data_IF_626137956187
#
_entry.id   IF_626137956187
#
_cell.length_a   1.000
_cell.length_b   1.000
_cell.length_c   1.000
_cell.angle_alpha   90.00
_cell.angle_beta   90.00
_cell.angle_gamma   90.00
#
_symmetry.space_group_name_H-M   'P 1'
#
loop_
_entity.id
_entity.type
_entity.pdbx_description
1 polymer ?
#
# COMPACT_ATOMS: atom_id res chain seq x y z
N UNK A 1 1.86 -9.91 7.52
CA UNK A 1 2.25 -8.94 6.17
C UNK A 1 1.69 -7.72 6.73
N UNK A 2 0.45 -6.82 7.15
CA UNK A 2 0.30 -5.45 7.34
C UNK A 2 0.39 -5.37 8.81
N UNK A 3 0.17 -5.92 10.16
CA UNK A 3 1.13 -5.77 10.98
C UNK A 3 2.18 -5.39 10.67
N UNK A 4 3.02 -4.50 10.37
CA UNK A 4 4.24 -4.38 10.38
C UNK A 4 4.82 -3.38 10.99
N UNK A 5 6.13 -2.93 11.27
CA UNK A 5 6.34 -1.91 11.57
C UNK A 5 5.56 -0.25 11.58
N UNK A 6 5.50 0.40 10.82
CA UNK A 6 3.97 1.21 10.43
C UNK A 6 3.29 1.05 10.98
N UNK A 7 2.63 -0.36 10.94
CA UNK A 7 1.61 -0.77 11.44
C UNK A 7 1.70 -0.67 13.23
N UNK A 8 2.38 -0.60 13.94
CA UNK A 8 2.98 -1.14 15.15
C UNK A 8 3.34 -0.16 15.78
N UNK A 9 4.39 0.21 15.39
CA UNK A 9 5.44 1.55 15.78
C UNK A 9 4.76 2.59 15.22
N UNK A 10 4.52 2.96 14.18
CA UNK A 10 3.85 4.30 13.99
C UNK A 10 2.46 4.19 14.67
N UNK A 11 1.67 3.55 14.63
CA UNK A 11 0.74 3.44 15.76
C UNK A 11 1.32 3.97 17.46
N UNK A 12 2.13 3.59 17.60
CA UNK A 12 2.71 4.28 19.27
C UNK A 12 3.43 5.26 19.19
N UNK A 13 3.81 5.81 17.76
CA UNK A 13 4.32 6.99 17.48
C UNK A 13 3.45 7.92 17.65
N UNK A 14 2.00 7.87 16.79
CA UNK A 14 1.22 8.70 16.75
C UNK A 14 0.55 8.84 17.81
N UNK A 15 0.05 7.88 18.72
CA UNK A 15 -0.28 8.13 20.56
C UNK A 15 0.36 9.10 21.27
N UNK A 16 1.44 9.22 20.74
CA UNK A 16 2.14 10.63 22.23
C UNK A 16 2.35 12.04 21.33
N UNK A 17 2.39 12.17 19.75
CA UNK A 17 2.35 13.24 18.85
C UNK A 17 0.65 13.53 18.68
N UNK A 18 -0.02 12.65 18.60
CA UNK A 18 -1.34 13.24 18.14
C UNK A 18 -2.69 12.45 19.34
N UNK A 19 -2.38 11.43 19.82
CA UNK A 19 -3.38 10.80 20.75
C UNK A 19 -4.00 9.79 19.56
N UNK A 20 -5.13 9.44 20.39
CA UNK A 20 -5.71 8.19 19.80
C UNK A 20 -6.94 8.63 18.64
N UNK A 21 -7.41 9.90 18.53
CA UNK A 21 -8.34 10.43 17.31
C UNK A 21 -7.18 10.16 16.11
N UNK A 22 -6.21 10.50 16.17
CA UNK A 22 -5.55 10.64 14.98
C UNK A 22 -4.66 9.51 14.61
N UNK A 23 -4.56 8.24 15.80
CA UNK A 23 -4.33 7.10 15.30
C UNK A 23 -5.39 6.18 14.70
N UNK A 24 -5.18 6.81 13.06
CA UNK A 24 -6.60 6.30 12.01
C UNK A 24 -6.11 4.70 11.23
N UNK A 25 -4.72 5.08 11.11
CA UNK A 25 -3.95 3.82 10.17
C UNK A 25 -4.97 1.96 11.12
N UNK A 26 -4.44 1.57 11.88
CA UNK A 26 -5.59 0.77 12.58
C UNK A 26 -6.58 0.59 12.00
N UNK A 27 -7.65 1.79 11.98
CA UNK A 27 -8.48 1.13 11.94
C UNK A 27 -9.19 1.02 10.50
N UNK A 28 -8.57 2.07 9.86
CA UNK A 28 -8.52 2.65 8.39
C UNK A 28 -8.46 0.89 7.36
N UNK A 29 -7.40 0.71 7.80
CA UNK A 29 -6.65 -0.59 7.28
C UNK A 29 -7.44 -1.42 8.02
N UNK A 30 -8.07 -1.95 8.86
CA UNK A 30 -8.64 -2.91 9.08
C UNK A 30 -10.26 -3.24 8.19
N UNK A 31 -10.25 -1.67 8.50
CA UNK A 31 -11.54 -1.89 7.07
C UNK A 31 -11.42 -1.83 5.88
N UNK A 32 -10.20 -1.33 5.23
CA UNK A 32 -10.07 -1.72 4.24
C UNK A 32 -9.71 -3.43 3.50
N UNK A 33 -9.17 -3.92 4.49
CA UNK A 33 -9.11 -4.99 4.32
C UNK A 33 -10.45 -6.10 4.09
N UNK A 34 -11.40 -5.54 5.32
CA UNK A 34 -12.86 -6.38 5.30
C UNK A 34 -13.31 -5.78 3.73
N UNK A 35 -13.43 -4.34 3.23
CA UNK A 35 -13.78 -4.03 2.24
C UNK A 35 -13.75 -4.40 0.97
N UNK A 36 -12.15 -5.08 0.75
CA UNK A 36 -11.51 -5.44 0.03
C UNK A 36 -12.12 -6.48 -0.27
N UNK A 37 -11.82 -7.28 0.72
CA UNK A 37 -12.67 -8.95 0.89
C UNK A 37 -13.89 -8.99 0.34
N UNK A 38 -14.85 -8.53 1.26
CA UNK A 38 -16.63 -8.04 0.59
C UNK A 38 -16.70 -7.71 -0.76
N UNK A 39 -16.51 -6.80 -1.07
CA UNK A 39 -16.77 -6.19 -2.24
C UNK A 39 -15.55 -7.11 -3.77
N UNK A 40 -14.08 -6.39 -3.55
CA UNK A 40 -13.14 -6.72 -4.55
C UNK A 40 -12.92 -8.33 -4.40
N UNK A 41 -12.47 -9.24 -3.98
CA UNK A 41 -12.14 -10.81 -3.96
C UNK A 41 -12.96 -11.72 -4.21
N UNK A 42 -13.92 -11.59 -4.60
CA UNK A 42 -15.00 -11.91 -5.15
C UNK A 42 -14.46 -12.60 -6.68
N UNK A 43 -14.27 -11.10 -7.44
CA UNK A 43 -14.40 -10.69 -8.88
C UNK A 43 -12.85 -10.68 -9.24
N UNK A 44 -11.96 -10.42 -8.48
CA UNK A 44 -10.57 -10.54 -8.64
C UNK A 44 -10.00 -12.00 -8.70
N UNK A 45 -10.60 -12.99 -7.80
CA UNK A 45 -9.84 -13.98 -8.11
C UNK A 45 -11.51 -15.34 -8.54
N UNK A 46 -12.56 -14.61 -8.87
CA UNK A 46 -13.31 -16.02 -10.04
C UNK A 46 -12.53 -15.36 -11.26
N UNK A 47 -11.64 -14.09 -11.98
CA UNK A 47 -11.15 -14.21 -13.54
C UNK A 47 -9.58 -14.98 -13.16
N UNK A 48 -9.03 -15.59 -12.32
CA UNK A 48 -7.95 -15.82 -12.32
C UNK A 48 -6.77 -14.96 -12.67
N UNK A 49 -6.67 -14.00 -12.04
CA UNK A 49 -5.60 -12.87 -11.67
C UNK A 49 -4.56 -13.66 -10.76
N UNK A 50 -3.18 -13.36 -10.79
CA UNK A 50 -2.13 -13.57 -10.41
C UNK A 50 -1.64 -12.35 -9.46
N UNK A 51 -1.65 -11.01 -10.26
CA UNK A 51 -1.67 -9.66 -10.03
C UNK A 51 -2.64 -8.98 -9.85
N UNK A 52 -2.26 -7.88 -8.53
CA UNK A 52 -3.25 -6.63 -8.79
C UNK A 52 -3.27 -5.95 -9.97
N UNK A 53 -2.44 -5.94 -10.97
CA UNK A 53 -2.25 -5.36 -11.98
C UNK A 53 -2.56 -5.38 -13.54
N UNK A 54 -2.89 -7.32 -13.32
CA UNK A 54 -3.64 -7.99 -14.15
C UNK A 54 -4.97 -7.67 -14.79
N UNK A 55 -6.14 -7.27 -14.16
CA UNK A 55 -7.24 -6.49 -14.57
C UNK A 55 -6.78 -5.16 -15.57
N UNK A 56 -6.05 -4.87 -15.28
CA UNK A 56 -5.55 -3.16 -15.94
C UNK A 56 -5.18 -3.73 -17.00
N UNK A 57 -4.09 -4.74 -17.00
CA UNK A 57 -3.44 -5.34 -18.30
C UNK A 57 -4.57 -5.47 -19.68
N UNK A 58 -5.40 -6.47 -18.93
CA UNK A 58 -6.58 -7.21 -19.82
C UNK A 58 -7.52 -5.35 -20.28
N UNK A 59 -7.93 -4.84 -19.82
CA UNK A 59 -9.13 -3.97 -19.80
C UNK A 59 -8.31 -2.46 -20.96
N UNK A 60 -7.46 -2.16 -19.94
CA UNK A 60 -6.63 -0.88 -20.33
C UNK A 60 -5.34 -1.21 -21.46
N UNK A 61 -5.54 -2.34 -22.02
CA UNK A 61 -4.03 -2.41 -22.06
C UNK A 61 -2.74 -2.48 -21.72
N UNK A 62 -1.86 -2.94 -22.42
CA UNK A 62 -0.22 -3.50 -22.09
C UNK A 62 0.33 -1.86 -21.47
N UNK A 63 0.43 -0.90 -22.01
CA UNK A 63 1.26 0.31 -21.58
C UNK A 63 0.40 0.63 -20.63
N UNK A 64 -1.12 1.15 -20.50
CA UNK A 64 -1.66 1.70 -19.25
C UNK A 64 -1.56 1.25 -18.10
N UNK A 65 -1.36 -0.65 -17.94
CA UNK A 65 -0.98 -1.44 -16.71
C UNK A 65 0.39 -1.17 -16.87
N UNK A 66 1.47 -0.72 -17.60
CA UNK A 66 2.36 -0.37 -17.33
C UNK A 66 2.55 0.81 -16.57
N UNK A 67 2.06 1.66 -16.86
CA UNK A 67 2.12 3.16 -15.98
C UNK A 67 1.01 3.09 -14.33
N UNK A 68 0.60 2.20 -14.47
CA UNK A 68 -0.55 1.80 -13.40
C UNK A 68 0.46 1.38 -12.42
N UNK A 69 1.46 0.84 -12.66
CA UNK A 69 2.36 0.57 -11.77
C UNK A 69 3.07 1.73 -11.32
N UNK A 70 3.47 2.23 -11.60
CA UNK A 70 4.54 3.31 -10.94
C UNK A 70 3.50 3.70 -9.99
N UNK A 71 2.39 4.18 -9.50
CA UNK A 71 2.06 4.91 -8.38
C UNK A 71 1.81 3.50 -6.97
N UNK A 72 2.17 2.00 -7.96
CA UNK A 72 1.74 0.73 -6.96
C UNK A 72 3.44 1.11 -6.77
N UNK A 73 4.39 1.05 -7.13
CA UNK A 73 6.14 1.05 -6.89
C UNK A 73 6.05 2.45 -5.81
N UNK A 74 5.94 3.09 -6.69
CA UNK A 74 6.13 4.48 -4.96
C UNK A 74 5.73 4.43 -3.88
N UNK A 75 4.45 3.58 -3.70
CA UNK A 75 3.45 3.64 -2.06
C UNK A 75 4.35 2.34 -2.10
N UNK A 76 4.67 0.95 -2.45
CA UNK A 76 5.41 -0.07 -2.10
C UNK A 76 6.76 0.96 -1.40
N UNK A 77 7.39 1.54 -2.40
CA UNK A 77 8.70 2.30 -1.64
C UNK A 77 8.39 3.34 -0.37
N UNK A 78 7.32 3.56 0.25
CA UNK A 78 6.91 4.53 0.86
C UNK A 78 7.24 3.61 2.18
N UNK A 79 6.31 2.32 2.00
CA UNK A 79 5.70 1.55 3.15
C UNK A 79 7.35 0.83 3.20
N UNK A 80 7.95 0.25 2.60
CA UNK A 80 9.17 -0.40 3.07
C UNK A 80 9.96 0.18 3.89
N UNK A 81 10.11 1.42 3.09
CA UNK A 81 10.53 2.61 4.01
C UNK A 81 10.10 2.44 5.38
N UNK A 82 9.13 2.81 5.73
CA UNK A 82 8.18 3.03 7.01
C UNK A 82 8.67 1.80 8.17
N UNK A 83 8.85 0.65 7.23
CA UNK A 83 9.19 -0.57 8.27
C UNK A 83 10.91 -0.97 8.28
N UNK A 84 11.69 -0.05 7.56
CA UNK A 84 12.94 -0.63 7.74
C UNK A 84 13.18 0.87 8.69
N UNK A 85 12.51 2.43 8.55
CA UNK A 85 12.90 3.15 9.57
C UNK A 85 12.26 2.70 11.23
N UNK A 86 11.72 1.73 11.22
CA UNK A 86 11.06 0.68 12.16
C UNK A 86 12.42 -0.12 12.81
N UNK A 87 12.07 -0.88 12.26
CA UNK A 87 13.30 -1.92 12.83
C UNK A 87 14.56 -0.79 12.66
N UNK A 88 14.79 -0.44 12.79
CA UNK A 88 16.51 0.89 12.33
C UNK A 88 16.36 1.54 13.68
N UNK A 89 14.92 2.20 14.23
CA UNK A 89 14.59 2.69 15.45
C UNK A 89 15.04 1.29 16.67
N UNK A 90 14.24 0.23 16.61
CA UNK A 90 14.52 -1.19 17.39
C UNK A 90 15.90 -1.17 17.36
N UNK A 91 16.89 -1.27 16.38
CA UNK A 91 18.51 -1.76 16.48
C UNK A 91 18.86 -0.61 17.05
N UNK A 92 18.71 0.69 16.96
CA UNK A 92 18.97 1.78 17.21
C UNK A 92 19.47 1.84 19.18
N UNK A 93 17.74 1.45 19.47
CA UNK A 93 17.48 1.40 20.73
C UNK A 93 18.37 0.08 21.71
N UNK A 94 17.97 -1.11 20.99
CA UNK A 94 19.11 -2.24 21.75
C UNK A 94 20.75 -2.41 21.37
N UNK A 95 21.12 -1.63 20.35
CA UNK A 95 22.76 -1.73 20.59
C UNK A 95 23.13 -0.31 20.65
N UNK A 96 22.63 1.11 20.97
CA UNK A 96 22.85 2.08 21.07
C UNK A 96 24.00 2.80 20.00
N UNK A 97 23.08 1.76 18.73
CA UNK A 97 24.17 2.78 17.37
C UNK A 97 23.17 3.81 16.27
N UNK A 98 23.86 4.75 16.15
CA UNK A 98 23.33 5.63 15.30
C UNK A 98 21.95 5.10 14.43
N UNK A 99 20.95 5.76 13.72
CA UNK A 99 20.28 5.34 13.26
C UNK A 99 20.50 5.22 11.41
N UNK A 100 20.96 5.85 11.14
CA UNK A 100 21.65 5.51 9.84
C UNK A 100 22.06 4.45 9.67
N UNK A 101 23.18 4.40 10.29
CA UNK A 101 23.58 2.94 10.73
C UNK A 101 22.21 1.32 10.83
N UNK A 102 21.88 1.91 11.97
CA UNK A 102 20.92 1.08 12.00
C UNK A 102 19.87 0.67 10.80
N UNK A 103 19.38 1.80 10.34
CA UNK A 103 18.60 1.71 8.81
C UNK A 103 19.72 0.61 7.72
N UNK A 104 20.37 0.96 7.68
CA UNK A 104 21.10 0.34 6.58
C UNK A 104 21.73 -1.12 7.07
N UNK A 105 21.74 -1.69 8.69
CA UNK A 105 22.07 -2.86 8.79
C UNK A 105 20.28 -3.76 9.00
N UNK A 106 19.71 -2.95 8.72
CA UNK A 106 18.19 -3.61 8.78
C UNK A 106 17.46 -3.75 7.35
N UNK A 107 18.04 -2.78 6.38
CA UNK A 107 18.18 -2.99 5.07
C UNK A 107 18.66 -4.29 4.52
N UNK A 108 20.22 -4.22 4.79
CA UNK A 108 20.79 -5.53 4.36
C UNK A 108 20.01 -6.68 4.81
N UNK A 109 20.06 -6.44 6.21
CA UNK A 109 19.67 -8.31 6.99
C UNK A 109 18.14 -8.37 6.18
N UNK A 110 17.32 -7.43 5.61
CA UNK A 110 15.59 -7.34 5.43
C UNK A 110 15.92 -8.02 3.72
N UNK A 111 17.16 -7.61 2.72
CA UNK A 111 17.35 -7.70 1.66
C UNK A 111 17.83 -9.10 1.79
N UNK A 112 18.89 -9.66 2.23
CA UNK A 112 19.41 -10.77 2.32
C UNK A 112 18.67 -12.05 2.37
N UNK A 113 17.46 -12.00 3.80
CA UNK A 113 16.55 -13.02 3.33
C UNK A 113 15.71 -13.14 2.62
N UNK A 114 14.95 -11.86 2.11
CA UNK A 114 14.04 -11.97 1.00
C UNK A 114 14.61 -12.37 -0.64
N UNK A 115 16.21 -12.52 -0.48
CA UNK A 115 16.50 -12.45 -1.48
C UNK A 115 16.81 -14.50 -1.88
N UNK A 116 16.68 -14.85 -0.69
CA UNK A 116 16.73 -16.06 -0.48
C UNK A 116 15.52 -17.00 -0.34
N UNK A 117 14.29 -16.15 0.21
CA UNK A 117 13.45 -16.49 0.62
C UNK A 117 12.12 -16.29 -0.44
N UNK A 118 11.35 -17.81 -0.99
CA UNK A 118 10.21 -17.50 -2.03
C UNK A 118 9.37 -16.62 -1.35
N UNK A 119 7.56 -16.52 -1.97
CA UNK A 119 6.48 -16.08 -1.36
C UNK A 119 5.75 -17.16 -0.30
N UNK A 120 6.66 -18.91 -0.60
CA UNK A 120 6.02 -19.96 0.29
C UNK A 120 6.73 -19.83 1.61
N UNK A 121 8.26 -19.46 1.52
CA UNK A 121 9.28 -19.43 2.43
C UNK A 121 8.80 -18.13 3.79
N UNK A 122 8.38 -17.24 3.28
CA UNK A 122 7.34 -15.95 3.65
C UNK A 122 6.30 -16.01 4.13
N UNK A 123 5.58 -17.03 3.70
CA UNK A 123 4.38 -17.67 4.14
C UNK A 123 4.30 -18.25 5.53
N UNK A 124 5.13 -18.91 5.71
CA UNK A 124 6.11 -19.91 6.85
C UNK A 124 6.34 -18.85 7.99
N UNK A 125 6.96 -18.29 7.61
CA UNK A 125 8.04 -17.17 8.37
C UNK A 125 6.73 -16.25 9.04
N UNK A 126 6.21 -15.78 8.15
CA UNK A 126 4.72 -14.83 8.69
C UNK A 126 4.22 -15.24 9.81
N UNK A 127 3.39 -16.92 9.92
CA UNK A 127 2.50 -17.49 10.69
C UNK A 127 3.42 -17.55 12.06
N UNK A 128 4.77 -18.29 12.01
CA UNK A 128 5.82 -17.83 13.03
C UNK A 128 5.70 -16.02 13.91
N UNK A 129 5.88 -15.76 12.88
CA UNK A 129 6.26 -14.23 13.47
C UNK A 129 5.20 -13.53 13.51
N UNK A 130 3.31 -13.56 13.22
CA UNK A 130 2.86 -13.14 13.81
C UNK A 130 2.37 -13.78 15.31
N UNK A 131 2.61 -15.13 15.41
CA UNK A 131 2.57 -15.26 16.81
C UNK A 131 3.10 -14.98 17.81
N UNK A 132 4.59 -14.63 17.59
CA UNK A 132 5.54 -13.59 18.57
C UNK A 132 5.34 -12.57 18.48
N UNK A 133 4.50 -11.94 17.38
CA UNK A 133 4.11 -10.37 17.57
C UNK A 133 2.90 -10.30 19.02
N UNK A 134 2.33 -11.24 18.31
CA UNK A 134 1.06 -11.53 19.37
C UNK A 134 1.46 -12.12 20.89
N UNK A 135 2.33 -12.80 21.54
CA UNK A 135 2.69 -12.97 22.88
C UNK A 135 3.78 -11.87 22.99
N UNK A 136 4.56 -11.27 22.31
CA UNK A 136 5.19 -10.01 22.51
C UNK A 136 4.65 -8.88 23.13
N UNK A 137 3.83 -8.50 22.22
CA UNK A 137 3.30 -7.17 22.36
C UNK A 137 2.02 -7.69 23.54
N UNK A 138 1.59 -8.65 23.59
CA UNK A 138 0.49 -8.47 25.10
C UNK A 138 0.97 -8.70 26.19
N UNK A 139 2.07 -9.36 26.29
CA UNK A 139 2.92 -9.87 27.29
C UNK A 139 3.64 -8.61 28.03
N UNK A 140 4.25 -7.39 26.65
CA UNK A 140 4.65 -6.24 27.35
C UNK A 140 3.88 -5.59 27.81
N UNK A 141 2.51 -5.18 27.71
CA UNK A 141 1.55 -4.16 28.39
C UNK A 141 1.06 -4.28 29.31
N UNK A 142 1.25 -5.43 30.09
CA UNK A 142 0.67 -5.31 31.60
C UNK A 142 2.45 -4.57 32.84
N UNK A 143 3.27 -4.93 32.04
CA UNK A 143 4.53 -4.65 32.82
C UNK A 143 4.10 -2.98 32.31
N UNK A 144 4.58 -2.72 31.49
CA UNK A 144 4.44 -1.35 30.96
C UNK A 144 3.41 -0.52 31.88
N UNK A 145 2.41 -0.80 32.27
CA UNK A 145 1.45 -0.60 32.72
C UNK A 145 1.66 -0.35 34.00
N UNK A 146 2.06 -1.10 34.67
CA UNK A 146 2.55 -0.99 36.47
C UNK A 146 3.78 -0.92 36.60
N UNK A 147 4.48 0.11 35.72
CA UNK A 147 5.84 0.63 35.77
C UNK A 147 5.44 2.47 36.54
N UNK A 148 6.35 2.24 37.60
CA UNK A 148 6.51 3.41 38.63
C UNK A 148 6.27 4.86 37.58
N UNK A 149 7.06 4.86 36.39
CA UNK A 149 6.95 6.19 35.54
C UNK A 149 5.34 5.87 35.15
N UNK A 150 4.89 4.91 35.02
CA UNK A 150 3.70 4.96 33.88
C UNK A 150 2.48 5.93 34.16
N UNK A 151 1.66 6.38 33.65
CA UNK A 151 0.70 7.29 34.31
C UNK A 151 -0.94 6.85 34.24
N UNK A 152 -1.95 6.70 34.97
CA UNK A 152 -3.10 6.26 34.63
C UNK A 152 -3.55 6.74 33.31
N UNK A 153 -3.94 5.40 32.63
CA UNK A 153 -4.18 5.51 31.49
C UNK A 153 -6.12 5.66 31.31
N UNK A 154 -6.20 5.49 32.40
CA UNK A 154 -8.36 5.34 32.78
C UNK A 154 -8.22 7.22 33.57
N UNK A 155 -7.43 7.57 33.92
CA UNK A 155 -7.51 9.00 34.60
C UNK A 155 -7.26 9.95 33.46
N UNK A 156 -6.10 9.75 32.98
CA UNK A 156 -5.83 10.83 32.12
C UNK A 156 -6.37 11.11 30.68
N UNK A 157 -6.62 12.11 30.12
CA UNK A 157 -7.08 12.00 28.72
C UNK A 157 -6.26 12.51 27.96
N UNK A 158 -4.74 12.56 28.06
CA UNK A 158 -3.50 13.01 27.45
C UNK A 158 -3.28 12.63 26.20
N UNK A 159 -3.86 10.85 26.17
CA UNK A 159 -3.68 9.94 24.99
C UNK A 159 -4.67 10.13 23.89
N UNK A 160 -5.76 10.51 24.52
CA UNK A 160 -6.71 10.65 23.37
C UNK A 160 -6.60 11.66 22.32
N UNK A 161 -6.15 12.73 22.38
CA UNK A 161 -6.06 13.93 21.26
C UNK A 161 -7.25 14.64 21.62
N UNK A 162 -7.32 15.42 20.57
CA UNK A 162 -8.43 16.84 20.65
C UNK A 162 -8.60 16.46 18.54
N UNK A 163 -10.21 17.01 18.14
CA UNK A 163 -10.30 17.01 16.49
C UNK A 163 -10.35 18.53 16.90
N UNK A 164 -10.03 19.28 15.93
CA UNK A 164 -10.62 20.60 15.99
C UNK A 164 -11.34 21.08 14.29
N UNK A 165 -12.32 21.75 14.69
CA UNK A 165 -13.31 21.82 13.56
C UNK A 165 -13.03 21.74 12.21
N UNK A 166 -11.79 22.37 12.37
CA UNK A 166 -10.78 23.07 11.44
C UNK A 166 -10.37 21.96 10.64
N UNK A 167 -9.52 20.58 11.21
CA UNK A 167 -9.26 19.66 10.60
C UNK A 167 -10.02 18.67 10.31
N UNK A 168 -11.39 18.73 10.86
CA UNK A 168 -12.28 17.80 10.50
C UNK A 168 -12.45 17.19 8.88
N UNK A 169 -12.25 18.04 7.78
CA UNK A 169 -11.62 17.60 6.41
C UNK A 169 -10.51 16.92 6.33
N UNK A 170 -9.02 16.94 6.59
CA UNK A 170 -8.09 16.58 6.89
C UNK A 170 -8.48 15.27 7.37
N UNK A 171 -8.98 15.09 8.61
CA UNK A 171 -9.50 13.69 9.21
C UNK A 171 -10.14 12.57 8.89
N UNK A 172 -11.22 13.33 7.73
CA UNK A 172 -11.96 12.40 7.11
C UNK A 172 -11.10 12.34 5.76
N UNK A 173 -10.07 12.90 5.77
CA UNK A 173 -9.57 12.69 3.77
C UNK A 173 -8.54 11.49 4.10
N UNK A 174 -7.90 11.17 5.16
CA UNK A 174 -7.15 10.46 5.75
C UNK A 174 -7.60 9.33 5.97
N UNK A 175 -8.97 9.24 6.87
CA UNK A 175 -10.08 7.65 6.78
C UNK A 175 -10.06 7.21 5.45
N UNK A 176 -10.48 8.23 4.32
CA UNK A 176 -10.44 7.79 3.43
C UNK A 176 -9.57 7.37 2.41
N UNK A 177 -8.65 8.00 2.48
CA UNK A 177 -7.29 7.40 1.95
C UNK A 177 -6.80 5.84 2.64
N UNK A 178 -6.91 5.39 4.14
CA UNK A 178 -6.23 4.55 4.32
C UNK A 178 -7.20 3.17 4.21
N UNK A 179 -9.01 3.68 3.86
CA UNK A 179 -9.63 2.94 3.76
C UNK A 179 -9.43 2.04 1.92
N UNK A 180 -9.80 3.07 1.58
CA UNK A 180 -9.72 2.51 -0.18
C UNK A 180 -8.42 2.91 -0.80
N UNK A 181 -7.23 3.34 0.12
CA UNK A 181 -6.02 3.05 -0.48
C UNK A 181 -5.50 1.85 -0.19
N UNK A 182 -5.36 1.18 0.63
CA UNK A 182 -5.10 0.20 1.14
C UNK A 182 -5.99 -1.70 0.08
N UNK A 183 -7.07 -1.28 -0.41
CA UNK A 183 -8.21 -2.09 -1.49
C UNK A 183 -7.14 -2.43 -2.66
N UNK A 184 -6.99 -1.39 -3.28
CA UNK A 184 -5.92 -1.77 -4.45
C UNK A 184 -4.30 -2.06 -4.03
N UNK A 185 -3.93 -2.66 -2.66
CA UNK A 185 -2.54 -2.98 -2.54
C UNK A 185 -2.25 -4.85 -3.01
N UNK A 186 -1.26 -5.01 -3.55
CA UNK A 186 -0.62 -5.66 -4.38
C UNK A 186 -0.26 -7.02 -3.14
N UNK A 187 0.60 -6.94 -1.78
CA UNK A 187 0.10 -7.45 -0.57
C UNK A 187 -1.21 -8.48 -0.10
N UNK A 188 -1.98 -7.64 -0.48
CA UNK A 188 -3.39 -7.90 0.00
C UNK A 188 -3.47 -9.18 -0.75
N UNK A 189 -3.54 -8.68 -2.50
CA UNK A 189 -4.10 -9.30 -3.42
C UNK A 189 -3.14 -10.52 -3.83
N UNK A 190 -1.90 -10.61 -3.20
CA UNK A 190 -1.22 -12.05 -3.30
C UNK A 190 -1.60 -12.59 -2.61
N UNK A 191 -2.08 -12.72 -1.45
CA UNK A 191 -2.32 -13.72 -0.29
C UNK A 191 -3.79 -14.02 -0.77
N UNK A 192 -5.13 -12.94 -1.03
CA UNK A 192 -6.11 -13.21 -1.45
C UNK A 192 -6.63 -14.00 -2.66
N UNK A 193 -5.64 -13.55 -4.08
CA UNK A 193 -5.67 -14.88 -5.12
C UNK A 193 -5.14 -15.65 -4.54
N UNK A 194 -4.18 -16.54 -4.09
CA UNK A 194 -3.69 -17.73 -3.80
C UNK A 194 -4.39 -18.49 -2.89
N UNK A 195 -5.54 -17.91 -2.37
CA UNK A 195 -6.43 -18.92 -1.55
C UNK A 195 -7.56 -20.11 -3.02
N UNK A 196 -7.44 -21.11 -1.95
CA UNK A 196 -8.24 -21.95 -2.65
C UNK A 196 -9.55 -21.70 -3.60
N UNK A 197 -10.48 -21.06 -2.93
CA UNK A 197 -11.74 -20.67 -3.31
C UNK A 197 -12.01 -19.00 -2.85
N UNK A 198 -12.91 -18.86 -3.78
CA UNK A 198 -13.60 -17.30 -3.16
C UNK A 198 -14.38 -17.05 -1.72
N UNK A 199 -14.73 -17.88 -1.54
CA UNK A 199 -15.40 -18.24 -0.14
C UNK A 199 -14.21 -17.83 0.82
N UNK A 200 -13.24 -19.04 0.89
CA UNK A 200 -11.89 -18.62 1.59
C UNK A 200 -11.31 -17.67 1.19
N UNK A 201 -11.01 -16.78 0.07
CA UNK A 201 -10.42 -15.12 0.04
C UNK A 201 -11.24 -14.47 0.87
N UNK A 202 -12.62 -14.17 0.60
CA UNK A 202 -13.16 -13.59 1.71
C UNK A 202 -13.43 -13.67 3.00
N UNK A 203 -13.54 -14.62 3.28
CA UNK A 203 -13.60 -15.30 4.70
C UNK A 203 -11.80 -14.81 5.55
N UNK A 204 -11.00 -14.77 4.95
CA UNK A 204 -9.54 -14.63 5.79
C UNK A 204 -8.92 -13.18 5.65
N UNK A 205 -10.21 -12.53 4.60
CA UNK A 205 -9.70 -11.28 4.60
C UNK A 205 -10.74 -10.94 5.16
N UNK A 206 -11.83 -10.98 5.95
CA UNK A 206 -12.48 -10.62 6.92
C UNK A 206 -12.07 -10.47 8.51
N UNK A 207 -11.27 -11.69 8.62
CA UNK A 207 -10.85 -12.26 9.40
C UNK A 207 -9.53 -11.58 10.05
N UNK A 208 -8.86 -11.21 8.61
CA UNK A 208 -7.35 -10.36 8.95
C UNK A 208 -8.02 -9.00 9.07
N UNK A 209 -9.25 -7.70 8.68
CA UNK A 209 -9.11 -6.94 9.20
C UNK A 209 -9.69 -6.85 10.95
N UNK A 210 -10.39 -7.61 11.38
CA UNK A 210 -10.36 -7.99 12.81
C UNK A 210 -9.37 -8.37 13.40
N UNK A 211 -8.34 -9.46 13.02
CA UNK A 211 -7.13 -9.24 13.58
C UNK A 211 -5.93 -8.72 13.69
N UNK A 212 -6.27 -7.52 12.52
CA UNK A 212 -5.09 -6.71 12.60
C UNK A 212 -5.53 -5.50 13.41
N UNK A 213 -6.98 -5.46 13.69
CA UNK A 213 -7.22 -4.43 15.27
C UNK A 213 -6.86 -5.38 16.52
N UNK A 214 -7.10 -6.45 16.77
CA UNK A 214 -6.68 -7.32 18.10
C UNK A 214 -5.14 -7.18 18.25
N UNK A 215 -4.31 -7.06 16.88
CA UNK A 215 -2.65 -6.88 17.18
C UNK A 215 -2.24 -5.58 17.38
N UNK A 216 -3.40 -4.63 16.59
CA UNK A 216 -2.44 -3.50 17.13
C UNK A 216 -3.01 -3.06 18.63
N UNK A 217 -4.42 -2.95 19.02
CA UNK A 217 -4.31 -2.80 20.27
C UNK A 217 -3.10 -2.78 21.24
N UNK A 218 -2.56 -3.35 21.55
CA UNK A 218 -0.96 -3.64 22.33
C UNK A 218 -0.34 -2.36 21.91
N UNK A 219 0.15 -2.17 20.80
CA UNK A 219 0.70 -1.13 20.40
C UNK A 219 0.25 0.01 20.71
N UNK A 220 -1.21 0.34 20.13
CA UNK A 220 -1.70 1.26 20.59
C UNK A 220 -1.79 1.90 22.58
N UNK A 221 -2.21 0.58 22.80
CA UNK A 221 -2.10 1.21 24.40
C UNK A 221 -0.74 1.07 24.99
N UNK A 222 0.46 0.79 24.55
CA UNK A 222 1.89 0.89 25.00
C UNK A 222 1.77 2.58 24.82
N UNK A 223 1.76 3.03 23.70
CA UNK A 223 1.82 4.27 22.99
C UNK A 223 1.12 5.40 23.78
N UNK A 224 0.07 4.85 24.59
CA UNK A 224 -0.87 5.59 25.63
C UNK A 224 0.08 5.71 26.81
N UNK A 225 0.32 4.40 27.19
CA UNK A 225 1.86 4.43 28.56
C UNK A 225 2.75 5.19 28.23
N UNK A 226 3.34 5.38 26.65
CA UNK A 226 4.19 6.44 26.64
C UNK A 226 3.79 7.98 26.55
N UNK A 227 2.40 8.15 26.13
CA UNK A 227 1.96 9.18 26.15
C UNK A 227 1.57 9.96 27.62
N UNK A 228 1.93 8.93 28.47
CA UNK A 228 1.11 9.78 29.65
C UNK A 228 2.26 9.02 31.05
N UNK A 229 3.21 9.09 30.72
CA UNK A 229 4.50 8.45 31.42
C UNK A 229 5.26 9.69 31.77
N UNK A 230 5.80 9.64 33.06
CA UNK A 230 7.18 10.63 33.59
C UNK A 230 8.17 10.12 33.09
N UNK A 231 8.46 10.13 32.23
CA UNK A 231 9.92 9.77 31.79
C UNK A 231 11.31 10.25 32.43
N UNK A 232 11.51 10.52 33.28
CA UNK A 232 12.35 11.36 34.53
C UNK A 232 12.46 10.31 35.63
N UNK A 233 11.26 9.42 35.75
CA UNK A 233 11.68 8.39 36.46
C UNK A 233 12.11 7.20 35.36
N UNK A 234 12.53 7.15 34.01
CA UNK A 234 13.10 5.97 33.75
C UNK A 234 14.38 6.13 33.69
N UNK A 235 15.20 5.16 33.08
CA UNK A 235 16.47 5.68 32.76
C UNK A 235 16.84 6.13 31.37
N UNK A 236 16.12 6.78 30.47
CA UNK A 236 15.74 7.97 29.26
C UNK A 236 16.05 9.10 29.87
N UNK A 237 15.83 9.56 31.11
CA UNK A 237 16.52 10.90 31.79
C UNK A 237 15.94 11.98 31.11
N UNK A 238 14.62 12.16 30.39
CA UNK A 238 13.80 13.78 29.85
C UNK A 238 12.70 13.14 30.73
N UNK A 239 11.73 14.54 30.44
CA UNK A 239 10.32 14.42 30.93
C UNK A 239 9.57 13.50 30.33
N UNK A 240 9.63 14.29 28.78
CA UNK A 240 9.26 13.34 27.73
C UNK A 240 9.94 12.38 26.67
N UNK A 241 9.00 12.19 25.78
CA UNK A 241 10.21 11.54 25.01
C UNK A 241 10.44 12.34 23.71
N UNK A 242 11.29 13.17 23.46
CA UNK A 242 12.17 13.47 22.45
C UNK A 242 11.53 13.79 21.22
N UNK A 243 11.18 14.90 20.51
CA UNK A 243 10.46 14.89 18.99
C UNK A 243 11.24 13.80 17.93
N UNK A 244 12.54 14.24 18.22
CA UNK A 244 13.46 13.42 17.32
C UNK A 244 13.57 11.62 17.80
N UNK A 245 13.02 11.01 18.94
CA UNK A 245 13.12 9.68 19.59
C UNK A 245 11.40 9.38 19.48
N UNK A 246 10.27 10.43 19.31
CA UNK A 246 8.71 9.77 18.24
C UNK A 246 8.71 8.43 17.79
N UNK A 247 9.57 8.02 16.64
CA UNK A 247 9.38 7.30 16.01
C UNK A 247 9.91 5.73 16.65
N UNK A 248 10.96 5.88 17.64
CA UNK A 248 11.39 5.27 18.71
C UNK A 248 10.42 4.70 20.15
N UNK A 249 9.08 5.65 19.88
CA UNK A 249 7.96 5.39 21.38
C UNK A 249 8.30 4.19 21.65
N UNK A 250 7.79 3.19 20.89
CA UNK A 250 7.26 1.54 20.95
C UNK A 250 8.73 0.72 21.43
N UNK A 251 10.07 0.96 21.12
CA UNK A 251 11.59 0.36 21.39
C UNK A 251 11.41 0.92 22.48
N UNK A 252 11.52 2.09 23.00
CA UNK A 252 11.90 2.83 24.43
C UNK A 252 10.79 2.68 25.34
N UNK A 253 9.31 1.78 25.46
CA UNK A 253 8.63 1.79 26.42
C UNK A 253 9.24 0.16 26.71
N UNK A 254 9.39 -0.62 25.83
CA UNK A 254 9.97 -2.28 25.90
C UNK A 254 11.53 -1.74 27.07
N UNK A 255 12.12 -1.26 26.15
CA UNK A 255 13.66 -0.94 26.96
C UNK A 255 14.02 -0.75 28.36
N UNK A 256 12.83 0.46 28.76
CA UNK A 256 12.77 1.28 30.01
C UNK A 256 11.81 1.15 30.65
N UNK A 257 10.92 0.12 30.21
CA UNK A 257 9.78 0.11 31.40
C UNK A 257 9.10 -1.33 31.50
N UNK A 258 10.14 -2.30 30.90
CA UNK A 258 9.48 -3.85 30.97
C UNK A 258 11.07 -4.25 31.36
N UNK A 259 10.43 -5.49 31.98
CA UNK A 259 11.79 -6.27 32.60
C UNK A 259 12.74 -6.93 31.82
N UNK A 260 14.22 -7.07 31.85
CA UNK A 260 15.08 -7.48 30.66
C UNK A 260 14.13 -8.60 29.75
N UNK A 261 14.00 -9.71 30.38
CA UNK A 261 13.11 -11.00 29.79
C UNK A 261 12.27 -10.58 28.79
N UNK A 262 11.19 -9.77 29.03
CA UNK A 262 9.77 -8.57 28.05
C UNK A 262 10.75 -8.40 27.74
N UNK A 263 11.53 -7.00 27.77
CA UNK A 263 12.24 -5.90 26.56
C UNK A 263 12.50 -7.41 25.67
N UNK A 264 13.92 -8.10 25.78
CA UNK A 264 14.26 -9.30 24.76
C UNK A 264 13.14 -10.00 23.80
N UNK A 265 12.15 -10.28 24.20
CA UNK A 265 10.84 -10.89 23.55
C UNK A 265 10.03 -9.74 22.85
N UNK A 266 9.44 -9.13 23.33
CA UNK A 266 8.95 -8.10 23.21
C UNK A 266 9.49 -6.94 21.62
N UNK A 267 11.17 -6.68 22.06
CA UNK A 267 11.38 -6.21 21.07
C UNK A 267 11.81 -6.98 20.09
N UNK A 268 12.50 -8.35 20.00
CA UNK A 268 12.49 -9.23 19.59
C UNK A 268 11.44 -9.77 18.60
N UNK A 269 9.99 -9.32 18.75
CA UNK A 269 8.71 -9.73 18.18
C UNK A 269 8.24 -7.85 17.49
N UNK A 270 8.55 -7.18 17.78
CA UNK A 270 8.81 -5.83 16.71
C UNK A 270 9.40 -6.33 15.62
N UNK A 271 10.82 -6.88 15.87
CA UNK A 271 11.74 -7.00 15.30
C UNK A 271 11.18 -7.96 13.85
N UNK A 272 10.33 -9.13 14.07
CA UNK A 272 10.03 -10.07 13.65
C UNK A 272 8.67 -9.58 12.88
N UNK A 273 7.89 -8.77 13.36
CA UNK A 273 6.71 -8.00 12.50
C UNK A 273 7.98 -7.66 11.07
N UNK A 274 8.29 -6.11 11.50
CA UNK A 274 8.92 -5.46 10.68
C UNK A 274 9.65 -6.27 9.74
N UNK A 275 10.06 -7.48 9.59
CA UNK A 275 10.79 -8.25 8.98
C UNK A 275 9.96 -8.80 8.05
N UNK A 276 9.02 -9.14 8.56
CA UNK A 276 7.48 -9.99 7.88
C UNK A 276 7.14 -9.23 6.74
N UNK A 277 6.71 -7.98 6.94
CA UNK A 277 6.21 -7.23 6.27
C UNK A 277 7.53 -6.21 4.96
N UNK A 278 8.48 -6.23 5.77
CA UNK A 278 9.73 -6.14 4.62
C UNK A 278 9.93 -7.28 3.27
N UNK A 279 9.96 -8.21 3.70
CA UNK A 279 9.77 -8.96 2.68
C UNK A 279 9.13 -9.09 2.10
N UNK A 280 7.22 -8.86 2.70
CA UNK A 280 6.45 -9.34 1.17
C UNK A 280 6.04 -7.43 0.42
N UNK A 281 6.84 -6.82 1.41
CA UNK A 281 6.52 -5.49 0.45
C UNK A 281 7.39 -5.34 -1.03
N UNK A 282 8.75 -5.79 -0.58
CA UNK A 282 9.86 -5.73 -1.29
C UNK A 282 9.32 -6.83 -2.63
N UNK A 283 9.10 -8.02 -2.03
CA UNK A 283 8.47 -8.91 -2.82
C UNK A 283 7.02 -8.43 -3.53
N UNK A 284 6.15 -7.95 -3.46
CA UNK A 284 4.87 -7.53 -4.28
C UNK A 284 5.50 -6.21 -5.12
N UNK A 285 6.70 -5.48 -4.79
CA UNK A 285 6.81 -4.34 -5.62
C UNK A 285 7.77 -4.96 -6.60
N UNK A 286 8.76 -6.18 -6.41
CA UNK A 286 9.20 -6.69 -7.74
C UNK A 286 8.64 -7.70 -8.08
N UNK A 287 7.87 -8.49 -7.53
CA UNK A 287 7.05 -8.67 -8.36
C UNK A 287 5.96 -8.81 -9.67
N UNK A 288 5.44 -7.30 -8.95
CA UNK A 288 4.62 -6.76 -10.04
C UNK A 288 5.26 -6.03 -11.39
N UNK A 289 7.17 -5.54 -11.19
CA UNK A 289 7.67 -5.55 -11.75
C UNK A 289 7.90 -6.26 -13.13
N UNK A 290 8.31 -7.61 -12.71
CA UNK A 290 8.66 -8.95 -12.91
C UNK A 290 7.75 -9.21 -14.16
N UNK A 291 6.28 -9.33 -13.68
CA UNK A 291 5.10 -10.29 -14.55
C UNK A 291 4.41 -8.88 -15.16
N UNK A 292 4.26 -7.54 -14.39
CA UNK A 292 3.22 -6.74 -15.00
C UNK A 292 4.11 -6.02 -16.11
N UNK A 293 5.55 -5.53 -15.90
CA UNK A 293 6.26 -4.76 -16.60
C UNK A 293 7.24 -5.09 -17.49
N UNK A 294 8.30 -6.30 -16.85
CA UNK A 294 9.23 -6.81 -17.53
C UNK A 294 8.61 -7.43 -18.66
N UNK A 295 7.94 -8.55 -18.35
CA UNK A 295 7.21 -9.62 -19.53
C UNK A 295 6.54 -9.14 -20.17
N UNK A 296 5.92 -8.03 -19.84
CA UNK A 296 5.02 -7.46 -21.05
C UNK A 296 5.54 -6.86 -21.94
N UNK A 297 6.99 -6.44 -21.85
CA UNK A 297 7.86 -5.36 -22.29
C UNK A 297 8.48 -6.41 -23.08
N UNK A 298 8.92 -7.14 -22.65
CA UNK A 298 9.48 -8.08 -23.24
C UNK A 298 8.86 -9.26 -24.29
N UNK A 299 7.45 -9.54 -24.05
CA UNK A 299 7.13 -9.84 -24.99
C UNK A 299 6.55 -8.89 -26.37
N UNK A 300 6.70 -7.47 -26.55
CA UNK A 300 5.92 -6.47 -26.55
C UNK A 300 7.30 -6.50 -27.84
N UNK A 301 8.76 -6.74 -27.38
CA UNK A 301 9.78 -6.50 -28.00
C UNK A 301 10.73 -7.75 -28.55
N UNK A 302 9.56 -8.87 -28.00
CA UNK A 302 10.68 -10.16 -28.79
C UNK A 302 9.53 -11.11 -28.95
N UNK A 303 8.54 -10.69 -29.08
CA UNK A 303 7.01 -11.46 -29.70
C UNK A 303 6.54 -13.05 -28.76
N UNK A 304 7.53 -13.18 -27.87
CA UNK A 304 7.86 -14.70 -27.18
C UNK A 304 7.49 -13.95 -25.74
N UNK A 305 7.12 -14.96 -24.82
CA UNK A 305 6.87 -14.51 -23.00
C UNK A 305 8.23 -14.95 -22.77
N UNK A 306 8.67 -14.07 -21.80
CA UNK A 306 9.92 -14.48 -21.30
C UNK A 306 9.81 -15.84 -20.13
N UNK A 307 10.66 -16.59 -19.99
CA UNK A 307 10.51 -18.01 -19.09
C UNK A 307 10.79 -17.32 -17.45
N UNK A 308 10.45 -18.38 -17.36
CA UNK A 308 9.81 -18.59 -15.63
C UNK A 308 11.09 -18.00 -14.34
N UNK A 309 12.49 -18.79 -15.47
CA UNK A 309 13.96 -18.72 -14.64
C UNK A 309 13.90 -17.09 -14.89
N UNK A 310 14.15 -16.59 -16.20
CA UNK A 310 14.28 -15.33 -16.42
C UNK A 310 13.76 -14.22 -15.32
N UNK A 311 11.94 -14.53 -15.64
CA UNK A 311 11.40 -14.43 -14.45
C UNK A 311 11.49 -14.02 -13.46
N UNK A 312 11.88 -14.50 -12.78
CA UNK A 312 12.61 -15.16 -11.34
C UNK A 312 13.95 -14.16 -11.09
N UNK A 313 15.13 -14.19 -12.06
CA UNK A 313 15.72 -13.83 -11.62
C UNK A 313 16.26 -11.95 -11.81
N UNK A 314 14.90 -11.60 -12.88
CA UNK A 314 14.64 -10.25 -12.70
C UNK A 314 14.17 -9.52 -11.91
N UNK A 315 12.78 -10.77 -11.10
CA UNK A 315 12.42 -10.18 -9.51
C UNK A 315 13.47 -9.98 -8.71
N UNK A 316 14.22 -10.91 -8.69
CA UNK A 316 15.48 -10.63 -7.64
C UNK A 316 16.46 -9.28 -7.71
N UNK A 317 16.98 -9.07 -9.01
CA UNK A 317 17.33 -8.11 -9.02
C UNK A 317 16.20 -6.52 -8.80
N UNK A 318 15.02 -6.69 -9.21
CA UNK A 318 14.20 -5.86 -8.77
C UNK A 318 14.03 -5.54 -6.62
N UNK A 319 14.26 -6.89 -6.80
CA UNK A 319 13.68 -6.54 -4.88
C UNK A 319 15.17 -5.76 -4.37
N UNK A 320 16.66 -6.26 -5.37
CA UNK A 320 17.69 -5.22 -4.81
C UNK A 320 17.38 -3.53 -4.88
N UNK A 321 17.01 -3.74 -5.83
CA UNK A 321 16.70 -1.78 -6.37
C UNK A 321 15.52 -1.35 -5.53
N UNK A 322 14.75 -1.66 -5.20
CA UNK A 322 13.14 -1.35 -4.37
C UNK A 322 13.41 -1.41 -2.91
N UNK A 323 14.65 -2.29 -2.53
CA UNK A 323 15.42 -2.22 -1.19
C UNK A 323 16.41 -0.87 -0.69
N UNK A 324 16.93 -0.84 -1.84
CA UNK A 324 18.18 0.35 -2.12
C UNK A 324 17.41 1.69 -1.83
N UNK A 325 16.15 1.61 -2.81
CA UNK A 325 15.75 3.00 -2.66
C UNK A 325 14.74 2.84 -1.04
N UNK A 326 14.45 2.39 -0.84
CA UNK A 326 13.39 2.39 0.08
C UNK A 326 14.57 2.75 1.39
N UNK A 327 15.49 2.18 1.39
CA UNK A 327 16.39 2.53 2.25
C UNK A 327 17.30 3.85 2.47
N UNK A 328 17.15 4.31 1.31
CA UNK A 328 17.80 5.96 1.16
C UNK A 328 16.17 6.71 1.40
N UNK A 329 14.77 6.62 1.49
CA UNK A 329 13.99 6.97 1.92
C UNK A 329 13.63 6.87 3.40
N UNK A 330 13.95 5.82 3.69
CA UNK A 330 13.90 6.05 5.37
C UNK A 330 14.87 7.15 5.79
N UNK A 331 16.31 6.61 5.37
CA UNK A 331 17.06 7.44 5.77
C UNK A 331 16.72 9.05 6.09
N UNK A 332 15.85 9.39 5.04
CA UNK A 332 16.12 10.81 4.41
C UNK A 332 14.09 11.42 5.35
N UNK A 333 13.55 10.18 6.05
CA UNK A 333 12.28 10.96 6.55
C UNK A 333 12.26 10.36 7.98
N UNK A 334 12.37 10.91 8.74
CA UNK A 334 12.31 10.91 10.34
C UNK A 334 11.17 10.05 10.95
N UNK A 335 9.84 10.65 10.75
CA UNK A 335 8.40 9.88 11.11
C UNK A 335 8.08 8.86 10.30
N UNK A 336 8.22 7.50 11.07
CA UNK A 336 7.40 6.55 10.49
C UNK A 336 5.88 6.22 10.20
N UNK A 337 5.35 7.12 10.62
CA UNK A 337 3.70 6.95 10.63
C UNK A 337 3.44 8.08 9.58
N UNK A 338 4.27 9.06 9.51
CA UNK A 338 4.11 10.05 8.28
C UNK A 338 4.61 8.97 6.83
N UNK A 339 5.72 8.25 6.82
CA UNK A 339 5.60 7.47 5.50
C UNK A 339 5.03 6.43 5.50
N UNK A 340 3.83 6.06 6.46
CA UNK A 340 2.74 4.57 6.96
C UNK A 340 1.43 5.32 5.76
N UNK A 341 1.41 6.85 5.83
CA UNK A 341 0.26 7.68 5.57
C UNK A 341 0.18 7.45 3.87
N UNK A 342 1.66 8.08 3.81
CA UNK A 342 2.11 8.78 2.18
C UNK A 342 2.09 7.15 1.52
N UNK A 343 2.30 6.41 2.01
CA UNK A 343 2.51 4.65 1.17
C UNK A 343 0.67 4.26 0.81
N UNK A 344 -0.04 5.05 1.32
CA UNK A 344 -1.60 4.87 0.43
C UNK A 344 -2.07 5.95 -0.31
N UNK A 345 -1.26 7.04 -0.64
CA UNK A 345 -1.86 7.99 -0.96
C UNK A 345 -2.03 7.95 -2.70
N UNK A 346 -0.73 7.72 -3.41
CA UNK A 346 -0.46 7.63 -4.78
C UNK A 346 -1.84 6.63 -5.22
N UNK A 347 -1.82 5.35 -4.52
CA UNK A 347 -2.70 4.24 -4.85
C UNK A 347 -3.96 5.03 -4.72
N UNK A 348 -4.29 5.59 -3.33
CA UNK A 348 -5.95 6.14 -3.24
C UNK A 348 -6.38 6.62 -4.09
N UNK A 349 -5.52 7.72 -4.93
CA UNK A 349 -5.97 8.77 -5.91
C UNK A 349 -6.11 8.36 -7.37
N UNK A 350 -5.45 6.74 -7.23
CA UNK A 350 -4.68 6.75 -8.76
C UNK A 350 -5.77 5.69 -8.96
N UNK A 351 -4.78 4.70 -8.39
CA UNK A 351 -5.29 3.16 -8.23
C UNK A 351 -6.59 2.61 -7.92
N UNK A 352 -7.28 3.28 -6.50
CA UNK A 352 -8.54 2.94 -6.28
C UNK A 352 -9.87 2.95 -7.31
N UNK A 353 -9.56 4.68 -7.82
CA UNK A 353 -10.64 4.84 -9.10
C UNK A 353 -10.58 4.18 -10.41
N UNK A 354 -9.50 3.63 -10.72
CA UNK A 354 -8.77 2.58 -12.40
C UNK A 354 -9.33 1.02 -11.71
N UNK A 355 -9.49 0.61 -10.37
CA UNK A 355 -9.59 -0.24 -9.96
C UNK A 355 -11.34 -0.74 -10.08
N UNK A 356 -11.96 0.40 -9.48
CA UNK A 356 -13.52 0.35 -9.24
C UNK A 356 -13.95 0.28 -10.82
N UNK A 357 -13.09 1.26 -11.48
CA UNK A 357 -13.60 1.15 -12.77
C UNK A 357 -13.59 -0.22 -14.02
N UNK A 358 -12.38 -0.30 -13.56
CA UNK A 358 -12.02 -1.99 -14.03
C UNK A 358 -13.12 -2.93 -14.04
N UNK A 359 -13.11 -3.17 -12.39
CA UNK A 359 -14.30 -4.27 -12.35
C UNK A 359 -15.69 -3.97 -12.70
N UNK A 360 -16.18 -2.97 -12.12
CA UNK A 360 -17.76 -2.59 -11.75
C UNK A 360 -18.08 -2.16 -13.18
N UNK A 361 -17.28 -1.11 -13.71
CA UNK A 361 -17.64 -0.24 -15.21
C UNK A 361 -17.66 -0.48 -16.43
N UNK A 362 -17.98 -1.68 -17.12
CA UNK A 362 -17.93 -2.09 -18.10
C UNK A 362 -17.05 -1.69 -19.05
N UNK A 363 -17.61 0.02 -19.40
CA UNK A 363 -17.63 0.76 -20.74
C UNK A 363 -16.52 1.49 -21.08
N UNK A 364 -15.36 1.35 -19.62
CA UNK A 364 -14.52 2.87 -19.30
C UNK A 364 -13.09 1.63 -20.39
N UNK A 365 -12.45 3.11 -21.23
CA UNK A 365 -11.75 2.35 -21.96
C UNK A 365 -10.71 3.17 -21.80
N UNK A 366 -9.41 2.86 -22.41
CA UNK A 366 -7.65 3.18 -22.01
C UNK A 366 -7.35 4.90 -22.08
N UNK A 367 -8.19 5.46 -22.99
CA UNK A 367 -7.72 6.93 -22.83
C UNK A 367 -8.96 7.66 -21.97
N UNK A 368 -9.67 7.08 -21.25
CA UNK A 368 -10.39 7.79 -19.35
C UNK A 368 -8.98 7.02 -19.19
N UNK A 369 -8.86 6.05 -18.71
CA UNK A 369 -8.08 5.66 -17.97
C UNK A 369 -6.63 6.65 -17.87
N UNK A 370 -6.12 6.72 -18.94
CA UNK A 370 -5.09 7.94 -19.27
C UNK A 370 -4.93 9.41 -18.13
N UNK A 371 -6.34 9.64 -18.93
CA UNK A 371 -7.15 10.85 -18.06
C UNK A 371 -7.13 10.92 -16.69
N UNK A 372 -7.98 9.93 -16.41
CA UNK A 372 -7.88 9.73 -15.13
C UNK A 372 -6.32 9.60 -14.31
N UNK A 373 -5.73 8.85 -14.53
CA UNK A 373 -3.74 8.99 -14.55
C UNK A 373 -3.20 10.89 -14.53
N UNK A 374 -3.48 11.11 -15.27
CA UNK A 374 -2.82 12.62 -15.29
C UNK A 374 -3.63 13.63 -14.71
N UNK A 375 -4.95 13.63 -14.73
CA UNK A 375 -5.65 14.27 -13.50
C UNK A 375 -5.37 14.26 -12.21
N UNK A 376 -5.60 12.97 -11.86
CA UNK A 376 -5.41 12.39 -10.42
C UNK A 376 -3.75 12.93 -9.76
N UNK A 377 -2.80 12.48 -10.82
CA UNK A 377 -1.32 12.84 -9.87
C UNK A 377 -0.92 14.19 -10.29
N UNK A 378 -1.75 14.82 -11.17
CA UNK A 378 -1.49 16.63 -11.45
C UNK A 378 -2.31 17.15 -9.96
N UNK A 379 -3.61 17.44 -9.71
CA UNK A 379 -4.31 17.66 -8.54
C UNK A 379 -4.10 17.16 -7.90
N UNK A 380 -3.11 15.82 -7.65
CA UNK A 380 -2.37 15.43 -6.13
C UNK A 380 -1.23 15.89 -5.83
N UNK A 381 -0.26 16.07 -6.74
CA UNK A 381 0.91 16.93 -7.19
C UNK A 381 0.47 18.81 -6.70
N UNK A 382 -0.58 19.10 -6.66
CA UNK A 382 -0.82 20.45 -7.13
C UNK A 382 -1.44 20.84 -5.57
N UNK A 383 -1.53 20.10 -4.97
CA UNK A 383 -1.95 20.02 -2.83
C UNK A 383 -0.80 19.99 -2.01
N UNK A 384 0.57 20.28 -2.71
CA UNK A 384 1.88 19.90 -1.75
C UNK A 384 1.79 18.61 -0.91
N UNK A 385 2.41 18.51 -0.37
CA UNK A 385 3.12 17.64 0.56
C UNK A 385 4.23 17.83 1.90
N UNK A 386 3.82 18.75 2.82
CA UNK A 386 4.22 18.66 4.16
C UNK A 386 5.98 17.91 4.06
N UNK A 387 5.69 16.56 4.33
CA UNK A 387 6.65 15.54 4.30
C UNK A 387 7.68 14.90 3.71
N UNK A 388 7.67 15.81 2.18
CA UNK A 388 8.36 15.77 0.87
C UNK A 388 8.66 16.86 1.09
N UNK A 389 8.76 17.88 1.54
CA UNK A 389 9.15 19.15 1.38
C UNK A 389 8.05 20.29 0.13
N UNK A 390 7.04 19.03 -0.46
CA UNK A 390 6.21 19.95 -1.86
C UNK A 390 5.51 20.83 -1.97
N UNK A 391 5.97 22.29 -2.27
CA UNK A 391 4.26 23.40 -1.68
C UNK A 391 3.26 23.30 -2.32
N UNK A 392 2.27 23.59 -1.65
CA UNK A 392 0.84 23.77 -2.27
C UNK A 392 0.91 24.65 -3.39
N UNK A 393 0.74 24.56 -4.25
CA UNK A 393 0.50 25.60 -5.61
C UNK A 393 -0.66 26.16 -5.64
N UNK A 394 -2.15 24.80 -5.59
CA UNK A 394 -3.34 24.72 -4.90
C UNK A 394 -3.64 24.88 -3.39
N UNK A 395 -3.90 26.04 -3.02
CA UNK A 395 -4.57 26.55 -1.74
C UNK A 395 -5.66 25.96 -1.63
N UNK A 396 -5.74 25.13 -1.38
CA UNK A 396 -7.73 24.56 -1.21
C UNK A 396 -8.17 25.32 0.16
N UNK A 397 -9.88 25.36 -0.11
CA UNK A 397 -10.46 26.26 1.30
C UNK A 397 -9.63 25.96 2.86
N UNK A 398 -9.21 26.54 3.93
CA UNK A 398 -9.47 26.49 4.99
C UNK A 398 -7.73 25.86 4.74
N UNK A 399 -6.61 26.55 3.46
CA UNK A 399 -5.67 26.19 3.65
C UNK A 399 -4.35 27.27 5.10
N UNK A 400 -3.88 26.74 5.90
CA UNK A 400 -3.31 27.35 6.83
C UNK A 400 -1.60 27.17 6.36
N UNK A 401 -0.89 28.25 6.11
CA UNK A 401 0.66 28.03 5.81
C UNK A 401 1.43 27.06 7.22
N UNK A 402 0.94 27.62 8.39
CA UNK A 402 1.25 26.91 9.56
C UNK A 402 1.36 25.44 9.71
N UNK A 403 0.17 25.13 9.49
CA UNK A 403 -0.83 23.78 9.35
C UNK A 403 -0.59 22.81 8.29
N UNK A 404 -0.96 23.58 7.13
CA UNK A 404 -1.13 22.98 5.79
C UNK A 404 -2.64 22.50 5.32
N UNK A 405 -3.25 22.27 4.18
CA UNK A 405 -3.98 21.44 3.37
C UNK A 405 -5.07 21.10 4.87
N UNK A 406 -6.53 21.88 5.18
CA UNK A 406 -7.35 21.82 5.86
C UNK A 406 -8.55 20.67 4.91
N UNK A 407 -8.80 21.39 3.49
CA UNK A 407 -9.60 20.74 3.18
C UNK A 407 -8.93 19.11 2.46
N UNK A 408 -10.28 18.05 2.22
CA UNK A 408 -10.06 17.19 1.72
C UNK A 408 -9.47 17.02 0.35
N UNK A 409 -8.24 17.39 0.06
CA UNK A 409 -7.97 17.18 -1.59
C UNK A 409 -7.42 16.37 -1.66
N UNK A 410 -6.73 14.92 -1.05
CA UNK A 410 -6.60 13.69 -1.66
C UNK A 410 -7.91 13.28 -2.28
N UNK A 411 -9.26 13.28 -1.23
CA UNK A 411 -10.15 12.55 -1.55
C UNK A 411 -11.05 13.48 -3.28
N UNK A 412 -10.75 14.76 -3.15
CA UNK A 412 -11.28 15.55 -4.52
C UNK A 412 -9.93 15.15 -5.15
N UNK A 413 -8.85 14.99 -5.41
CA UNK A 413 -8.07 14.30 -6.60
C UNK A 413 -8.33 13.03 -6.65
N UNK A 414 -8.83 12.04 -5.85
CA UNK A 414 -9.84 10.47 -5.91
C UNK A 414 -10.58 10.98 -7.03
N UNK A 415 -11.42 11.60 -6.60
CA UNK A 415 -12.72 12.16 -7.00
C UNK A 415 -12.95 12.80 -8.78
N UNK A 416 -11.48 13.52 -9.04
CA UNK A 416 -11.56 14.18 -10.21
C UNK A 416 -10.47 12.95 -11.17
N UNK A 417 -9.85 12.19 -10.58
CA UNK A 417 -9.34 10.72 -11.35
C UNK A 417 -10.83 10.22 -11.61
N UNK A 418 -11.46 9.38 -10.46
CA UNK A 418 -12.43 8.81 -11.06
C UNK A 418 -13.37 9.32 -12.59
N UNK A 419 -13.94 10.38 -12.04
CA UNK A 419 -14.61 11.21 -12.72
C UNK A 419 -14.32 11.57 -14.45
N UNK A 420 -12.83 11.93 -14.30
CA UNK A 420 -12.01 11.35 -15.53
C UNK A 420 -11.85 10.32 -16.04
N UNK A 421 -11.68 9.51 -15.92
CA UNK A 421 -11.73 7.89 -16.10
C UNK A 421 -13.07 7.45 -16.76
N UNK A 422 -13.88 8.26 -15.97
CA UNK A 422 -15.64 8.13 -16.74
C UNK A 422 -15.70 8.81 -18.06
N UNK A 423 -15.65 10.20 -17.87
CA UNK A 423 -15.65 11.33 -18.70
C UNK A 423 -14.99 10.99 -19.94
N UNK A 424 -13.53 11.19 -19.38
CA UNK A 424 -12.37 10.64 -20.86
C UNK A 424 -13.16 9.70 -21.32
N UNK A 425 -13.28 8.29 -21.12
CA UNK A 425 -14.05 6.95 -21.20
C UNK A 425 -15.45 7.13 -22.28
N UNK A 426 -16.23 7.69 -21.83
CA UNK A 426 -17.25 8.47 -22.39
C UNK A 426 -16.94 9.30 -23.66
N UNK A 427 -16.65 10.57 -23.50
CA UNK A 427 -15.93 11.51 -24.60
C UNK A 427 -15.46 10.17 -25.84
N UNK A 428 -14.28 9.56 -25.39
CA UNK A 428 -13.68 8.57 -26.62
C UNK A 428 -14.63 7.40 -27.17
N UNK A 429 -15.24 7.30 -26.42
CA UNK A 429 -16.58 6.19 -27.01
C UNK A 429 -17.23 7.08 -28.11
N UNK A 430 -17.91 8.28 -27.82
CA UNK A 430 -18.94 9.44 -28.24
C UNK A 430 -17.90 9.65 -29.59
N UNK A 431 -16.78 10.27 -29.67
CA UNK A 431 -15.59 10.64 -30.71
C UNK A 431 -15.69 9.81 -31.88
N UNK A 432 -14.99 8.51 -31.26
CA UNK A 432 -15.30 7.66 -32.13
C UNK A 432 -16.37 6.44 -32.92
N UNK A 433 -17.62 5.97 -32.37
CA UNK A 433 -18.44 5.54 -32.44
C UNK A 433 -19.72 6.90 -33.19
N UNK A 434 -19.22 7.74 -33.34
CA UNK A 434 -20.45 8.98 -33.67
C UNK A 434 -19.27 9.01 -35.07
N UNK A 435 -18.35 8.93 -35.62
CA UNK A 435 -17.17 8.84 -36.67
C UNK A 435 -16.97 9.91 -36.81
N UNK A 436 -17.00 11.32 -35.71
CA UNK A 436 -16.48 12.71 -35.26
C UNK A 436 -14.92 12.25 -35.86
N UNK A 437 -14.11 11.32 -34.98
CA UNK A 437 -12.38 11.06 -35.07
C UNK A 437 -12.69 9.68 -36.03
N UNK A 438 -11.61 9.96 -36.98
CA UNK A 438 -11.54 8.44 -37.96
C UNK A 438 -10.80 7.45 -36.62
N UNK A 439 -11.08 6.22 -37.13
CA UNK A 439 -10.39 5.20 -36.53
C UNK A 439 -9.12 5.28 -36.46
N UNK A 440 -8.52 5.49 -37.79
CA UNK A 440 -7.11 5.76 -37.88
C UNK A 440 -6.50 6.26 -36.68
N UNK A 441 -6.95 7.14 -36.39
CA UNK A 441 -6.55 8.61 -34.82
C UNK A 441 -6.56 7.29 -33.89
N UNK A 442 -6.85 6.19 -33.64
CA UNK A 442 -7.43 5.53 -32.81
C UNK A 442 -6.17 4.50 -32.13
N UNK A 443 -5.12 5.53 -31.52
CA UNK A 443 -3.66 5.40 -30.59
C UNK A 443 -3.77 4.06 -30.13
N UNK A 444 -5.08 3.85 -29.15
CA UNK A 444 -4.85 2.71 -28.04
C UNK A 444 -5.76 1.24 -28.68
N UNK A 445 -6.04 1.28 -29.73
CA UNK A 445 -7.01 -0.14 -30.44
C UNK A 445 -8.27 0.02 -29.61
N UNK A 446 -8.61 0.75 -28.90
CA UNK A 446 -10.00 0.62 -27.86
C UNK A 446 -11.32 0.13 -29.02
N UNK A 447 -11.34 0.91 -30.03
CA UNK A 447 -12.10 0.51 -31.29
C UNK A 447 -12.31 -0.32 -32.47
N UNK A 448 -11.40 -1.01 -32.61
CA UNK A 448 -11.35 -1.78 -33.61
C UNK A 448 -12.37 -2.39 -34.56
N UNK A 449 -13.29 -2.95 -33.55
CA UNK A 449 -14.26 -3.54 -34.50
C UNK A 449 -15.23 -2.36 -35.24
N UNK A 450 -15.29 -0.88 -35.34
CA UNK A 450 -15.31 -0.12 -36.11
C UNK A 450 -14.90 0.11 -36.86
N UNK A 451 -13.78 -0.26 -36.93
CA UNK A 451 -13.30 -0.18 -38.31
C UNK A 451 -13.31 -1.13 -39.02
N UNK A 452 -13.44 -2.41 -38.99
CA UNK A 452 -13.86 -3.74 -39.89
C UNK A 452 -15.40 -3.39 -40.22
N UNK A 453 -16.37 -2.51 -39.47
CA UNK A 453 -17.92 -2.33 -39.80
C UNK A 453 -17.47 -1.42 -40.75
N UNK A 454 -16.44 -0.04 -40.67
CA UNK A 454 -16.42 1.09 -41.85
C UNK A 454 -15.66 0.48 -42.90
N UNK A 455 -15.03 -0.04 -43.02
CA UNK A 455 -14.77 -1.30 -44.39
C UNK A 455 -15.36 -1.49 -45.24
N UNK A 456 -16.11 -0.95 -46.18
CA UNK A 456 -17.22 -1.16 -47.40
C UNK A 456 -16.93 -2.92 -47.80
N UNK A 457 -18.26 -3.22 -47.19
CA UNK A 457 -18.13 -5.20 -48.21
C UNK A 457 -18.32 -4.98 -49.51
N UNK A 458 -18.53 -3.81 -49.94
CA UNK A 458 -18.29 -3.70 -51.78
C UNK A 458 -16.59 -4.49 -51.87
N UNK A 459 -16.27 -4.01 -51.19
CA UNK A 459 -14.04 -3.80 -51.91
C UNK A 459 -14.02 -5.45 -51.77
N UNK A 460 -14.18 -6.53 -50.64
CA UNK A 460 -14.01 -7.63 -50.42
C UNK A 460 -14.45 -8.72 -51.59
N UNK A 461 -15.60 -8.20 -52.64
CA UNK A 461 -16.34 -9.77 -53.03
C UNK A 461 -15.79 -9.52 -54.62
N UNK A 462 -14.50 -8.85 -54.57
CA UNK A 462 -13.99 -9.00 -56.21
C UNK A 462 -12.18 -9.90 -55.96
N UNK A 463 -12.53 -10.67 -55.14
CA UNK A 463 -10.72 -11.68 -55.30
C UNK A 463 -11.11 -12.98 -54.55
N UNK A 464 -11.62 -13.66 -54.88
CA UNK A 464 -11.20 -15.38 -54.88
C UNK A 464 -12.04 -15.93 -53.57
N UNK A 465 -12.60 -17.20 -54.08
CA UNK A 465 -12.50 -17.73 -52.53
C UNK A 465 -12.03 -18.67 -52.34
N UNK A 466 -11.18 -18.54 -51.07
CA UNK A 466 -10.57 -20.03 -50.64
C UNK A 466 -10.07 -19.04 -49.29
N UNK A 467 -10.46 -20.26 -48.18
CA UNK A 467 -10.10 -20.01 -46.98
C UNK A 467 -10.71 -19.70 -45.70
N UNK A 468 -11.57 -20.55 -45.09
CA UNK A 468 -10.78 -21.13 -43.41
C UNK A 468 -12.60 -21.22 -42.28
N UNK A 469 -13.08 -21.98 -41.85
CA UNK A 469 -13.60 -22.25 -41.33
C UNK A 469 -13.29 -22.04 -39.69
N UNK A 470 -14.62 -21.14 -39.03
CA UNK A 470 -14.06 -20.98 -37.57
C UNK A 470 -14.23 -22.47 -36.64
N UNK A 471 -12.90 -22.77 -36.35
CA UNK A 471 -12.56 -23.50 -35.24
C UNK A 471 -12.92 -23.33 -33.85
N UNK A 472 -14.60 -23.28 -33.52
CA UNK A 472 -14.46 -23.27 -31.89
C UNK A 472 -13.86 -24.03 -31.64
N UNK A 473 -13.09 -24.30 -30.49
CA UNK A 473 -12.84 -25.10 -29.80
C UNK A 473 -13.40 -24.82 -28.57
N UNK A 474 -14.16 -25.59 -27.61
CA UNK A 474 -14.71 -25.36 -26.12
C UNK A 474 -13.32 -26.55 -25.71
N UNK A 475 -13.13 -25.47 -24.29
CA UNK A 475 -11.84 -26.90 -23.60
C UNK A 475 -13.39 -27.66 -22.86
N UNK A 476 -13.55 -28.52 -23.28
CA UNK A 476 -14.05 -29.48 -22.00
C UNK A 476 -12.51 -30.59 -21.49
N UNK A 477 -12.22 -30.74 -20.73
CA UNK A 477 -11.41 -31.27 -20.24
C UNK A 477 -10.83 -31.60 -18.73
N UNK A 478 -11.83 -32.09 -18.05
CA UNK A 478 -11.12 -33.24 -17.13
C UNK A 478 -9.83 -32.73 -16.19
N UNK A 479 -10.04 -32.52 -14.99
CA UNK A 479 -9.21 -32.90 -13.59
C UNK A 479 -9.67 -32.02 -12.47
#
# INVERSE_FOLDING_TARGET
TWVGGGYINGSAEIMVSGGLVWCQAPLGYGISLIFGGLFFAGKMRSSGFTTMLDPFHQKYGRVMGCLLYLPALVSEIFWSSAILSALGATLKVILDIDMKTSVIISAAIALLYTLLGGLYSVAYTDVIQLTCIFIGLWVGLPFAMKHEAAGSILESTHWLGTLDTASIGTFVDLYLLLIFGGIPWQVFWQRALSAKTVAVARGLSVAAGFGSLLLATPAILLGAVAATADWNKTGYGQPTIATEDLSMTLPLVYFYMTPTAVSLIGLGAVSAAVMSSTDSSILSASSMFACNVFAVIYRAVKGKWASDTMVVWVMRGAQVVVAAASCVMAISVSSIYSLFLLCSDFVYVILFPQLVCVLYVHWTNTYGSLAGFVLGLLFRLLGGEPVLGWPAVIEYPGFDPAVGQQFPHRTLASAISLVSVLLGSAVAAFLFRSKILPASRDVFQCFQHEKELSTDPAKEVLTGPDTLQLETKQFNGNA
#
